data_IF_837617848540
#
_entry.id   IF_837617848540
#
_cell.length_a   1.000
_cell.length_b   1.000
_cell.length_c   1.000
_cell.angle_alpha   90.00
_cell.angle_beta   90.00
_cell.angle_gamma   90.00
#
_symmetry.space_group_name_H-M   'P 1'
#
loop_
_entity.id
_entity.type
_entity.pdbx_description
1 polymer ?
#
# COMPACT_ATOMS: atom_id res chain seq x y z
N UNK A 1 -10.33 13.98 -16.77
CA UNK A 1 -9.79 13.63 -15.52
C UNK A 1 -8.61 12.95 -15.86
N UNK A 2 -8.79 11.91 -16.58
CA UNK A 2 -7.45 10.77 -16.94
C UNK A 2 -6.41 11.56 -17.51
N UNK A 3 -6.31 12.91 -17.98
CA UNK A 3 -5.35 13.78 -18.44
C UNK A 3 -4.29 14.25 -17.31
N UNK A 4 -5.08 14.62 -15.69
CA UNK A 4 -4.38 15.23 -15.17
C UNK A 4 -2.96 14.43 -13.97
N UNK A 5 -3.60 13.09 -14.05
CA UNK A 5 -2.86 11.86 -12.99
C UNK A 5 -1.19 11.55 -13.89
N UNK A 6 -1.25 11.18 -15.49
CA UNK A 6 -0.32 11.21 -15.56
C UNK A 6 0.77 12.17 -15.85
N UNK A 7 0.42 13.75 -15.70
CA UNK A 7 1.18 15.23 -15.74
C UNK A 7 1.87 14.83 -14.20
N UNK A 8 1.22 14.03 -13.13
CA UNK A 8 2.16 13.95 -11.96
C UNK A 8 3.51 12.61 -11.81
N UNK A 9 3.66 11.62 -12.71
CA UNK A 9 4.24 11.20 -13.05
C UNK A 9 5.68 11.77 -13.60
N UNK A 10 5.41 12.45 -15.08
CA UNK A 10 5.78 13.18 -15.66
C UNK A 10 6.63 14.09 -14.86
N UNK A 11 5.92 14.69 -13.96
CA UNK A 11 6.79 16.02 -13.01
C UNK A 11 7.89 15.21 -12.38
N UNK A 12 7.34 14.34 -11.80
CA UNK A 12 8.42 13.58 -10.63
C UNK A 12 9.69 13.13 -11.55
N UNK A 13 9.54 12.27 -12.47
CA UNK A 13 10.56 12.35 -13.34
C UNK A 13 11.65 13.42 -13.89
N UNK A 14 10.46 14.61 -14.27
CA UNK A 14 11.66 16.08 -14.49
C UNK A 14 12.42 16.80 -13.43
N UNK A 15 11.80 15.90 -12.26
CA UNK A 15 12.92 16.71 -11.04
C UNK A 15 14.19 15.46 -11.45
N UNK A 16 14.14 14.91 -11.89
CA UNK A 16 15.41 14.05 -12.07
C UNK A 16 15.81 14.48 -13.13
N UNK A 17 15.35 15.48 -14.14
CA UNK A 17 15.90 15.44 -15.31
C UNK A 17 15.60 14.19 -16.60
N UNK A 18 14.50 13.23 -16.10
CA UNK A 18 14.18 12.36 -17.04
C UNK A 18 12.51 13.03 -17.52
N UNK A 19 12.36 13.19 -18.79
CA UNK A 19 11.32 13.35 -19.59
C UNK A 19 10.35 12.52 -19.76
N UNK A 20 9.25 12.60 -19.31
CA UNK A 20 8.32 11.33 -19.62
C UNK A 20 6.98 12.31 -19.90
N UNK A 21 6.26 11.46 -21.43
CA UNK A 21 5.16 12.45 -22.02
C UNK A 21 4.16 11.72 -21.24
N UNK A 22 2.75 12.36 -21.33
CA UNK A 22 1.72 11.84 -21.24
C UNK A 22 1.04 10.36 -21.68
N UNK A 23 1.36 11.02 -23.05
CA UNK A 23 0.64 9.58 -24.38
C UNK A 23 2.03 8.86 -24.16
N UNK A 24 3.32 8.57 -23.57
CA UNK A 24 4.44 8.15 -23.39
C UNK A 24 3.44 7.29 -21.87
N UNK A 25 2.90 7.44 -20.96
CA UNK A 25 2.87 6.99 -19.66
C UNK A 25 1.37 6.26 -20.19
N UNK A 26 0.16 6.42 -21.08
CA UNK A 26 -0.68 5.77 -21.67
C UNK A 26 -0.42 4.22 -22.36
N UNK A 27 0.55 4.51 -23.09
CA UNK A 27 1.42 3.39 -23.67
C UNK A 27 1.96 2.24 -22.76
N UNK A 28 2.76 3.03 -21.69
CA UNK A 28 3.69 2.26 -20.27
C UNK A 28 2.04 1.33 -19.56
N UNK A 29 0.79 1.66 -19.63
CA UNK A 29 0.10 1.19 -19.09
C UNK A 29 -0.72 0.13 -19.76
N UNK A 30 -0.64 0.17 -21.23
CA UNK A 30 -0.89 -0.61 -21.76
C UNK A 30 0.00 -2.33 -21.94
N UNK A 31 1.16 -1.51 -22.30
CA UNK A 31 2.60 -2.59 -21.79
C UNK A 31 2.52 -2.91 -20.72
N UNK A 32 1.82 -3.06 -19.11
CA UNK A 32 1.95 -3.10 -18.15
C UNK A 32 0.67 -4.38 -17.94
N UNK A 33 -0.31 -4.14 -18.92
CA UNK A 33 -1.19 -5.49 -18.92
C UNK A 33 -1.08 -6.53 -19.93
N UNK A 34 -0.02 -6.20 -21.23
CA UNK A 34 0.16 -7.68 -21.56
C UNK A 34 1.61 -7.58 -21.12
N UNK A 35 2.35 -7.38 -20.40
CA UNK A 35 3.67 -7.81 -19.62
C UNK A 35 3.83 -7.11 -18.38
N UNK A 36 3.26 -7.89 -17.80
CA UNK A 36 3.34 -6.96 -16.09
C UNK A 36 4.86 -7.53 -15.46
N UNK A 37 5.29 -8.44 -16.04
CA UNK A 37 6.47 -8.82 -14.79
C UNK A 37 7.70 -7.94 -15.81
N UNK A 38 7.56 -7.49 -17.05
CA UNK A 38 8.76 -7.28 -17.64
C UNK A 38 8.52 -5.21 -17.92
N UNK A 39 7.84 -4.69 -16.79
CA UNK A 39 7.82 -3.38 -16.67
C UNK A 39 9.25 -2.63 -17.30
N UNK A 40 9.97 -2.93 -16.95
CA UNK A 40 12.08 -1.97 -17.08
C UNK A 40 11.99 -2.48 -18.27
N UNK A 41 11.38 -3.20 -19.26
CA UNK A 41 12.06 -3.44 -20.84
C UNK A 41 11.28 -2.33 -21.42
N UNK A 42 10.16 -1.76 -21.32
CA UNK A 42 9.31 -0.58 -22.05
C UNK A 42 10.20 0.14 -21.69
N UNK A 43 10.74 1.78 -22.10
CA UNK A 43 11.45 2.99 -22.46
C UNK A 43 10.68 3.37 -21.57
N UNK A 44 9.63 3.53 -20.78
CA UNK A 44 9.30 4.09 -19.87
C UNK A 44 9.25 3.48 -18.53
N UNK A 45 8.90 2.48 -18.02
CA UNK A 45 8.95 1.94 -16.93
C UNK A 45 10.62 1.93 -16.85
N UNK A 46 11.83 1.80 -17.75
CA UNK A 46 13.42 2.26 -17.16
C UNK A 46 13.02 3.61 -16.87
N UNK A 47 12.76 4.34 -17.27
CA UNK A 47 12.85 6.04 -16.88
C UNK A 47 11.99 6.35 -15.77
N UNK A 48 10.88 5.12 -15.15
CA UNK A 48 10.47 5.88 -14.18
C UNK A 48 10.98 5.07 -12.95
N UNK A 49 11.44 3.49 -13.55
CA UNK A 49 12.79 3.08 -12.37
C UNK A 49 13.52 3.96 -11.85
N UNK A 50 14.45 4.53 -13.19
CA UNK A 50 15.56 5.29 -13.27
C UNK A 50 15.19 6.70 -12.23
N UNK A 51 14.02 7.08 -11.94
CA UNK A 51 13.63 8.52 -11.40
C UNK A 51 13.69 8.17 -10.25
N UNK A 52 12.72 7.35 -9.66
CA UNK A 52 12.37 6.46 -8.42
C UNK A 52 14.22 6.38 -7.54
N UNK A 53 15.13 5.78 -8.60
CA UNK A 53 16.18 5.41 -8.07
C UNK A 53 17.20 6.30 -8.03
N UNK A 54 16.90 7.89 -9.01
CA UNK A 54 17.17 9.04 -8.77
C UNK A 54 17.13 9.82 -7.15
N UNK A 55 15.50 9.50 -7.05
CA UNK A 55 14.63 10.33 -5.42
C UNK A 55 15.87 9.35 -4.04
N UNK A 56 15.57 8.45 -4.34
CA UNK A 56 16.35 7.27 -3.56
C UNK A 56 18.14 7.74 -3.15
N UNK A 57 18.59 7.93 -3.63
CA UNK A 57 20.04 8.13 -4.10
C UNK A 57 20.51 9.89 -3.84
N UNK A 58 19.11 10.58 -3.69
CA UNK A 58 18.97 12.00 -3.36
C UNK A 58 18.68 11.95 -2.35
N UNK A 59 18.42 11.06 -1.15
CA UNK A 59 18.11 11.19 0.15
C UNK A 59 16.58 11.30 0.47
N UNK A 60 15.45 11.11 -0.37
CA UNK A 60 14.31 12.10 -0.62
C UNK A 60 13.06 11.48 0.33
N UNK A 61 13.53 9.87 0.66
CA UNK A 61 12.05 9.41 1.50
C UNK A 61 11.45 9.67 2.30
N UNK A 62 10.56 9.36 2.48
CA UNK A 62 9.80 9.45 3.64
C UNK A 62 10.58 8.65 5.16
N UNK A 63 11.02 9.83 6.28
CA UNK A 63 11.57 8.94 7.25
C UNK A 63 10.20 8.70 8.25
N UNK A 64 9.58 7.34 8.43
CA UNK A 64 8.45 7.11 9.83
C UNK A 64 9.83 6.59 10.52
N UNK A 65 9.16 8.02 12.07
CA UNK A 65 10.29 7.56 12.94
C UNK A 65 9.94 7.26 13.92
N UNK A 66 11.01 6.01 14.67
CA UNK A 66 10.46 5.31 15.83
C UNK A 66 9.78 6.00 16.71
N UNK A 67 10.21 7.26 17.11
CA UNK A 67 9.41 8.29 18.38
C UNK A 67 8.80 9.23 17.29
N UNK A 68 7.87 9.46 17.84
CA UNK A 68 6.92 10.47 17.21
C UNK A 68 7.55 11.91 17.87
N UNK A 69 6.70 13.08 17.16
CA UNK A 69 6.91 14.03 17.46
C UNK A 69 6.78 14.35 18.66
N UNK A 70 6.01 13.92 19.69
CA UNK A 70 5.24 13.78 21.14
C UNK A 70 6.25 12.76 21.76
N UNK A 71 7.50 12.03 21.73
CA UNK A 71 8.40 11.58 22.33
C UNK A 71 7.85 9.96 22.98
N UNK A 72 6.72 9.65 21.89
CA UNK A 72 5.89 8.28 22.15
C UNK A 72 6.53 7.47 21.00
N UNK A 73 6.70 6.00 20.95
CA UNK A 73 6.92 5.19 20.48
C UNK A 73 5.41 5.13 19.18
N UNK A 74 6.44 5.13 17.99
CA UNK A 74 4.89 4.87 16.63
C UNK A 74 4.28 3.80 16.44
N UNK A 75 3.07 3.55 16.62
CA UNK A 75 2.39 2.91 17.07
C UNK A 75 1.33 2.79 15.40
N UNK A 76 1.35 1.65 14.67
CA UNK A 76 0.58 1.15 13.84
C UNK A 76 -0.59 -0.26 14.32
N UNK A 77 -1.34 -0.21 13.01
CA UNK A 77 -2.37 -1.03 13.12
C UNK A 77 -2.41 -2.05 11.60
N UNK A 78 -3.10 -2.99 12.15
CA UNK A 78 -3.48 -4.00 10.87
C UNK A 78 -4.58 -4.64 11.10
N UNK A 79 -6.12 -4.63 10.16
CA UNK A 79 -7.17 -5.76 10.56
C UNK A 79 -6.98 -7.19 9.79
N UNK A 80 -7.46 -7.96 10.30
CA UNK A 80 -8.02 -8.85 9.73
C UNK A 80 -9.29 -9.25 10.04
N UNK A 81 -10.54 -9.21 8.66
CA UNK A 81 -11.61 -10.29 9.04
C UNK A 81 -11.65 -11.79 9.38
N UNK A 82 -13.09 -11.97 10.33
CA UNK A 82 -12.79 -13.68 10.74
C UNK A 82 -14.20 -13.56 10.83
N UNK A 83 -15.07 -14.54 10.20
CA UNK A 83 -16.51 -15.03 10.08
C UNK A 83 -16.68 -14.84 11.69
N UNK A 84 -17.52 -14.16 12.37
CA UNK A 84 -18.02 -13.83 13.19
C UNK A 84 -18.71 -15.18 14.29
N UNK A 85 -18.94 -16.01 13.66
CA UNK A 85 -19.18 -17.88 14.40
C UNK A 85 -17.66 -18.85 14.27
N UNK A 86 -16.59 -17.91 13.91
CA UNK A 86 -15.30 -18.46 13.91
C UNK A 86 -15.28 -18.74 15.25
N UNK A 87 -14.27 -20.08 15.87
CA UNK A 87 -14.32 -20.67 17.54
C UNK A 87 -12.54 -19.86 17.68
N UNK A 88 -11.80 -19.30 16.20
CA UNK A 88 -10.30 -19.28 16.41
C UNK A 88 -10.42 -17.84 16.42
N UNK A 89 -9.81 -17.40 17.22
CA UNK A 89 -9.49 -15.69 17.13
C UNK A 89 -8.54 -15.54 16.26
N UNK A 90 -7.62 -14.81 15.75
CA UNK A 90 -6.39 -14.39 15.50
C UNK A 90 -5.44 -14.23 16.55
N UNK A 91 -4.31 -14.79 16.50
CA UNK A 91 -3.11 -14.27 17.44
C UNK A 91 -2.28 -13.56 17.00
N UNK A 92 -1.22 -12.82 17.48
CA UNK A 92 0.12 -12.00 16.96
C UNK A 92 0.66 -12.83 15.66
N UNK A 93 0.68 -14.02 16.05
CA UNK A 93 1.66 -14.79 14.29
C UNK A 93 0.68 -14.73 13.36
N UNK A 94 -0.01 -14.56 13.64
CA UNK A 94 -1.48 -14.07 12.11
C UNK A 94 -1.78 -12.95 11.62
N UNK A 95 -1.38 -12.32 12.42
CA UNK A 95 -1.32 -10.52 12.28
C UNK A 95 0.26 -10.08 11.37
N UNK A 96 0.76 -10.63 11.12
CA UNK A 96 2.10 -10.44 10.09
C UNK A 96 1.53 -10.92 8.41
N UNK A 97 2.31 -10.47 7.65
CA UNK A 97 2.01 -10.85 6.19
C UNK A 97 2.18 -12.37 5.81
N UNK A 98 0.98 -12.92 5.23
CA UNK A 98 1.26 -14.28 4.87
C UNK A 98 2.71 -14.82 4.46
N UNK A 99 3.25 -16.16 4.75
CA UNK A 99 4.33 -16.76 3.89
C UNK A 99 4.61 -16.53 2.23
N UNK A 100 5.89 -16.30 2.20
CA UNK A 100 6.35 -16.46 0.46
C UNK A 100 5.59 -17.35 0.45
N UNK A 101 4.96 -17.12 -1.27
CA UNK A 101 4.32 -17.59 -2.52
C UNK A 101 2.31 -18.01 -2.05
N UNK A 102 2.46 -17.41 -0.59
CA UNK A 102 0.50 -17.57 -0.51
C UNK A 102 0.25 -16.13 -0.01
N UNK A 103 0.77 -15.09 -0.34
CA UNK A 103 0.20 -13.64 -0.46
C UNK A 103 -0.31 -13.41 -1.56
N UNK A 104 -1.95 -13.48 -1.42
CA UNK A 104 -2.81 -12.77 -2.74
C UNK A 104 -1.98 -11.04 -3.22
N UNK A 105 -2.50 -11.14 -4.31
CA UNK A 105 -2.81 -9.98 -4.68
C UNK A 105 -2.76 -8.64 -3.89
N UNK A 106 -1.99 -7.67 -4.10
CA UNK A 106 -2.45 -6.65 -2.95
C UNK A 106 -1.98 -5.51 -3.87
N UNK A 107 -2.15 -4.78 -3.80
CA UNK A 107 -1.95 -2.99 -4.57
C UNK A 107 -0.25 -2.66 -4.78
N UNK A 108 0.61 -3.04 -3.66
CA UNK A 108 2.33 -2.83 -3.70
C UNK A 108 2.75 -4.41 -3.57
N UNK A 109 2.22 -5.38 -3.76
CA UNK A 109 2.35 -6.68 -4.37
C UNK A 109 2.03 -7.68 -5.12
N UNK A 110 3.03 -8.39 -5.88
CA UNK A 110 2.53 -9.03 -6.88
C UNK A 110 1.63 -10.81 -6.50
N UNK A 111 1.12 -11.45 -6.49
CA UNK A 111 1.04 -12.82 -5.82
C UNK A 111 2.27 -13.77 -5.53
N UNK A 112 2.16 -14.02 -4.35
CA UNK A 112 2.97 -14.34 -3.93
C UNK A 112 3.66 -13.46 -3.00
N UNK A 113 4.26 -12.27 -3.04
CA UNK A 113 4.99 -11.68 -2.65
C UNK A 113 4.70 -10.82 -1.39
N UNK A 114 5.29 -11.44 -0.21
CA UNK A 114 4.53 -10.66 0.98
C UNK A 114 5.32 -9.50 1.46
N UNK A 115 4.04 -8.68 2.17
CA UNK A 115 4.16 -6.99 2.25
C UNK A 115 2.72 -7.10 3.21
N UNK A 116 3.84 -6.27 4.41
CA UNK A 116 2.83 -6.05 5.40
C UNK A 116 2.21 -4.64 5.52
N UNK A 117 1.10 -4.41 5.12
CA UNK A 117 -0.10 -3.35 5.18
C UNK A 117 -0.55 -3.28 6.71
N UNK A 118 0.35 -2.01 6.93
CA UNK A 118 -0.11 -1.29 8.56
C UNK A 118 -0.72 0.05 8.19
N UNK A 119 -1.47 0.67 8.94
CA UNK A 119 -1.87 2.07 9.25
C UNK A 119 -1.86 2.95 10.63
N UNK A 120 -1.89 4.06 10.22
CA UNK A 120 -1.58 4.98 11.37
C UNK A 120 -2.78 5.43 12.28
N UNK A 121 -3.81 5.03 12.17
CA UNK A 121 -4.78 4.77 12.62
C UNK A 121 -6.06 3.85 12.43
N UNK A 122 -6.12 3.02 13.72
CA UNK A 122 -6.68 2.31 14.18
C UNK A 122 -8.10 2.20 13.82
N UNK A 123 -9.04 3.80 13.74
CA UNK A 123 -10.22 3.99 13.46
C UNK A 123 -10.69 3.67 11.88
N UNK A 124 -9.50 3.60 11.36
CA UNK A 124 -9.43 3.37 10.04
C UNK A 124 -9.52 2.14 9.30
N UNK A 125 -9.12 1.07 9.88
CA UNK A 125 -9.26 -0.61 9.58
C UNK A 125 -10.54 -0.94 8.90
N UNK A 126 -11.60 -0.55 9.54
CA UNK A 126 -12.71 -1.22 8.82
C UNK A 126 -12.92 -0.84 7.51
N UNK A 127 -12.52 0.49 7.50
CA UNK A 127 -12.48 0.44 5.89
C UNK A 127 -11.82 0.38 5.12
N UNK A 128 -10.22 -0.10 5.23
CA UNK A 128 -9.34 -0.62 4.54
C UNK A 128 -9.63 -2.04 4.54
N UNK A 129 -10.12 -2.80 4.65
CA UNK A 129 -10.41 -4.50 4.64
C UNK A 129 -11.71 -4.90 4.44
N UNK A 130 -12.46 -3.87 4.31
CA UNK A 130 -13.89 -4.24 3.46
C UNK A 130 -14.85 -5.02 4.66
N UNK A 131 -14.79 -5.45 5.63
CA UNK A 131 -15.37 -6.12 6.44
C UNK A 131 -16.81 -6.34 5.98
N UNK A 132 -17.26 -7.75 6.32
CA UNK A 132 -18.87 -7.82 5.71
C UNK A 132 -18.99 -7.79 6.94
N UNK A 133 -20.82 -7.94 6.92
CA UNK A 133 -21.84 -8.25 7.93
C UNK A 133 -21.52 -9.19 9.05
N UNK A 134 -21.20 -10.32 8.55
CA UNK A 134 -21.18 -11.36 9.44
C UNK A 134 -19.97 -12.06 9.80
N UNK A 135 -18.56 -10.76 10.05
CA UNK A 135 -17.40 -10.51 9.87
C UNK A 135 -17.10 -9.74 11.59
N UNK A 136 -16.43 -10.03 12.11
CA UNK A 136 -15.66 -9.53 13.22
C UNK A 136 -13.97 -8.97 12.51
N UNK A 137 -13.89 -7.94 13.26
CA UNK A 137 -11.93 -7.29 12.84
C UNK A 137 -11.60 -8.00 14.16
N UNK A 138 -10.46 -8.46 14.09
CA UNK A 138 -9.19 -8.38 14.52
C UNK A 138 -8.03 -7.94 14.19
N UNK A 139 -8.12 -6.59 15.66
CA UNK A 139 -6.93 -5.45 15.19
C UNK A 139 -5.59 -6.03 16.12
N UNK A 140 -4.39 -5.80 15.24
CA UNK A 140 -3.30 -5.93 15.80
C UNK A 140 -2.67 -4.74 15.76
N UNK A 141 -1.49 -4.52 16.75
CA UNK A 141 -1.03 -3.75 17.28
C UNK A 141 0.54 -3.53 16.57
N UNK A 142 1.12 -2.71 16.04
CA UNK A 142 2.38 -2.85 15.46
C UNK A 142 3.29 -1.52 16.32
N UNK A 143 4.38 -1.93 16.83
CA UNK A 143 5.48 -0.40 16.97
C UNK A 143 6.49 -0.70 16.45
N UNK A 144 7.28 0.30 15.61
CA UNK A 144 8.34 0.79 15.10
C UNK A 144 9.90 0.55 16.09
N UNK A 145 10.97 -0.24 15.48
CA UNK A 145 11.83 -0.77 15.85
C UNK A 145 13.02 -0.05 15.92
N UNK A 146 13.15 1.28 14.87
CA UNK A 146 14.21 1.69 14.12
C UNK A 146 13.27 3.05 13.05
N UNK A 147 13.98 3.75 12.97
CA UNK A 147 13.31 4.62 11.59
C UNK A 147 13.18 3.94 10.66
N UNK A 148 12.20 4.13 9.72
CA UNK A 148 12.11 3.71 8.49
C UNK A 148 12.10 4.84 7.07
N UNK A 149 12.79 4.23 6.07
CA UNK A 149 12.57 5.06 5.21
C UNK A 149 11.79 4.13 3.97
N UNK A 150 10.58 5.06 3.87
CA UNK A 150 8.91 4.90 2.58
C UNK A 150 9.27 5.75 1.55
N UNK A 151 8.85 5.22 0.12
CA UNK A 151 8.51 6.16 -1.22
C UNK A 151 7.10 6.66 -1.00
N UNK A 152 7.05 7.77 -0.93
CA UNK A 152 5.86 8.15 -0.60
C UNK A 152 4.93 8.32 -2.46
N UNK A 153 3.84 7.45 -1.90
CA UNK A 153 3.10 7.67 -3.09
C UNK A 153 3.08 9.40 -3.60
N UNK A 154 2.60 10.32 -3.42
CA UNK A 154 2.07 11.38 -2.88
C UNK A 154 3.05 12.10 -3.82
N UNK A 155 4.40 11.52 -4.29
CA UNK A 155 5.47 12.27 -5.10
C UNK A 155 5.20 11.99 -6.07
N UNK A 156 4.68 10.64 -6.74
CA UNK A 156 3.73 10.42 -7.76
C UNK A 156 2.60 10.96 -8.41
N UNK A 157 1.95 10.76 -6.98
CA UNK A 157 0.27 11.20 -7.43
C UNK A 157 -0.20 11.44 -6.51
N UNK A 158 -0.52 13.06 -5.83
CA UNK A 158 -1.71 13.53 -5.18
C UNK A 158 -2.69 12.67 -4.62
N UNK A 159 -3.69 12.19 -5.92
CA UNK A 159 -4.93 11.89 -5.53
C UNK A 159 -4.99 10.15 -5.71
N UNK A 160 -3.79 9.53 -5.95
CA UNK A 160 -3.54 7.81 -5.62
C UNK A 160 -4.62 6.89 -5.36
N UNK A 161 -5.74 6.82 -6.43
CA UNK A 161 -6.64 5.71 -6.41
C UNK A 161 -5.95 4.58 -7.05
N UNK A 162 -5.09 4.72 -7.13
CA UNK A 162 -4.30 3.69 -8.75
C UNK A 162 -4.70 3.90 -10.02
N UNK A 163 -4.25 3.67 -10.81
CA UNK A 163 -4.67 3.51 -12.40
C UNK A 163 -6.17 3.10 -12.08
N UNK A 164 -6.76 3.27 -13.31
CA UNK A 164 -7.96 2.09 -13.97
C UNK A 164 -9.35 2.85 -12.66
N UNK A 165 -9.78 4.03 -12.55
CA UNK A 165 -11.24 4.44 -12.67
C UNK A 165 -11.82 3.31 -13.57
N UNK A 166 -11.48 2.35 -13.90
CA UNK A 166 -12.43 1.55 -14.73
C UNK A 166 -12.91 0.71 -14.32
N UNK A 167 -14.03 0.07 -13.06
CA UNK A 167 -14.04 -1.22 -12.52
C UNK A 167 -14.77 -1.75 -13.35
N UNK A 168 -15.04 -1.71 -14.70
CA UNK A 168 -15.81 -2.69 -16.08
C UNK A 168 -14.74 -3.45 -16.14
N UNK A 169 -13.16 -3.76 -15.71
CA UNK A 169 -12.55 -4.69 -16.78
C UNK A 169 -11.58 -5.66 -15.77
N UNK A 170 -11.70 -5.07 -14.09
CA UNK A 170 -11.15 -6.08 -13.39
C UNK A 170 -11.75 -7.36 -13.27
N UNK A 171 -11.04 -8.37 -12.52
CA UNK A 171 -11.18 -10.16 -12.78
C UNK A 171 -11.29 -10.30 -11.04
N UNK A 172 -11.86 -10.68 -10.85
CA UNK A 172 -11.42 -11.74 -9.17
C UNK A 172 -10.55 -11.88 -9.06
N UNK A 173 -9.40 -12.21 -9.94
CA UNK A 173 -8.10 -12.69 -9.19
C UNK A 173 -6.98 -12.11 -9.80
N UNK A 174 -6.90 -10.63 -11.27
CA UNK A 174 -6.17 -9.74 -11.43
C UNK A 174 -6.92 -8.72 -11.35
N UNK A 175 -6.72 -7.57 -10.84
CA UNK A 175 -6.70 -6.04 -10.53
C UNK A 175 -6.44 -5.34 -11.23
N UNK A 176 -6.38 -4.68 -12.28
CA UNK A 176 -5.43 -3.77 -13.48
C UNK A 176 -5.28 -2.77 -12.79
N UNK A 177 -6.05 -2.48 -11.92
CA UNK A 177 -5.70 -1.12 -10.64
C UNK A 177 -4.04 -1.50 -10.03
N UNK A 178 -3.92 -2.60 -10.01
CA UNK A 178 -2.71 -2.78 -9.20
C UNK A 178 -1.36 -2.76 -9.99
N UNK A 179 -1.30 -2.73 -11.57
CA UNK A 179 0.00 -3.19 -12.47
C UNK A 179 1.02 -2.23 -12.11
N UNK A 180 0.30 -0.83 -12.18
CA UNK A 180 1.01 0.14 -12.21
C UNK A 180 1.65 0.00 -10.40
N UNK A 181 0.83 -0.01 -9.38
CA UNK A 181 1.59 0.15 -8.07
C UNK A 181 2.16 -1.15 -7.58
N UNK A 182 2.28 -2.60 -8.38
CA UNK A 182 2.61 -3.05 -8.32
C UNK A 182 4.07 -2.64 -8.70
N UNK A 183 4.08 -2.58 -10.06
CA UNK A 183 5.51 -2.57 -10.52
C UNK A 183 6.48 -0.77 -9.73
N UNK A 184 5.59 -0.03 -9.44
CA UNK A 184 6.33 1.08 -8.16
C UNK A 184 6.63 0.25 -6.88
N UNK A 185 5.74 -0.50 -6.85
CA UNK A 185 6.22 -1.16 -5.48
C UNK A 185 7.40 -2.44 -5.52
N UNK A 186 7.82 -2.78 -6.80
CA UNK A 186 8.72 -3.84 -7.44
C UNK A 186 9.89 -2.84 -7.15
N UNK A 187 10.21 -1.60 -8.00
CA UNK A 187 11.25 -0.81 -8.07
C UNK A 187 11.98 -0.21 -6.75
N UNK A 188 10.78 0.53 -5.88
CA UNK A 188 10.68 0.56 -4.24
C UNK A 188 11.63 -0.43 -3.42
N UNK A 189 10.75 -1.80 -3.53
CA UNK A 189 11.97 -3.01 -2.63
C UNK A 189 13.15 -2.88 -3.50
N UNK A 190 13.27 -3.42 -4.69
CA UNK A 190 14.86 -3.38 -5.23
C UNK A 190 15.43 -2.28 -4.92
N UNK A 191 15.14 -0.75 -4.55
CA UNK A 191 16.02 0.27 -4.39
C UNK A 191 16.17 -0.07 -3.00
N UNK A 192 15.73 -0.66 -1.94
CA UNK A 192 16.01 -0.53 -1.08
C UNK A 192 15.59 0.48 -0.07
N UNK A 193 14.48 0.64 -0.15
CA UNK A 193 12.98 1.27 0.75
C UNK A 193 12.33 0.41 1.25
N UNK A 194 12.23 0.85 2.63
CA UNK A 194 12.03 -0.10 3.68
C UNK A 194 10.44 -0.39 3.41
N UNK A 195 9.50 0.43 2.18
CA UNK A 195 8.27 0.18 1.80
C UNK A 195 8.05 1.32 1.34
N UNK A 196 6.39 1.76 0.76
CA UNK A 196 5.26 2.45 0.17
C UNK A 196 4.94 3.40 1.46
N UNK A 197 4.77 4.61 1.37
CA UNK A 197 3.57 5.13 2.31
C UNK A 197 2.74 5.78 1.27
N UNK A 198 1.08 5.64 1.95
CA UNK A 198 0.09 6.20 0.77
C UNK A 198 -0.74 6.67 1.49
N UNK A 199 -1.74 7.11 1.37
CA UNK A 199 -3.20 8.14 1.82
C UNK A 199 -3.96 6.95 1.53
N UNK A 200 -5.07 6.82 3.20
CA UNK A 200 -6.08 5.98 2.75
C UNK A 200 -6.89 6.82 2.22
N UNK A 201 -7.93 6.26 1.25
CA UNK A 201 -8.73 7.18 0.85
C UNK A 201 -10.07 6.68 1.32
N UNK A 202 -10.53 5.71 2.01
CA UNK A 202 -12.08 5.37 2.49
C UNK A 202 -12.59 5.93 4.01
N UNK A 203 -13.53 6.15 4.12
CA UNK A 203 -13.80 6.45 5.29
C UNK A 203 -14.33 7.98 5.50
N UNK A 204 -15.57 8.27 5.22
CA UNK A 204 -16.03 9.64 5.01
C UNK A 204 -15.14 10.42 6.63
N UNK A 205 -14.51 12.06 5.84
CA UNK A 205 -13.83 12.31 6.99
C UNK A 205 -12.29 11.89 7.81
N UNK A 206 -12.15 10.48 7.82
CA UNK A 206 -10.78 10.38 7.96
C UNK A 206 -9.48 10.82 7.42
N UNK A 207 -8.60 11.04 7.91
CA UNK A 207 -7.67 11.59 7.40
C UNK A 207 -6.19 10.37 8.16
N UNK A 208 -6.17 9.47 7.46
CA UNK A 208 -4.91 8.39 7.78
C UNK A 208 -3.90 8.30 6.68
N UNK A 209 -2.96 7.56 7.23
CA UNK A 209 -1.82 6.99 6.73
C UNK A 209 -1.98 5.18 6.17
N UNK A 210 -1.07 4.89 4.93
CA UNK A 210 -1.05 3.71 5.39
C UNK A 210 0.48 3.24 4.55
N UNK A 211 1.13 2.33 5.13
CA UNK A 211 2.37 1.46 5.18
C UNK A 211 2.73 0.41 4.54
N UNK A 212 3.07 0.00 3.16
CA UNK A 212 3.09 -1.20 2.64
C UNK A 212 4.65 -1.23 2.81
N UNK A 213 5.02 -2.21 3.92
CA UNK A 213 6.31 -3.02 4.58
C UNK A 213 6.80 -3.81 3.76
N UNK A 214 8.08 -3.73 2.87
CA UNK A 214 8.60 -4.71 2.32
C UNK A 214 9.73 -5.13 2.94
N UNK A 215 10.02 -6.76 3.20
CA UNK A 215 11.44 -7.51 3.45
C UNK A 215 11.40 -7.39 5.30
N UNK A 216 10.94 -6.46 5.77
CA UNK A 216 10.27 -6.31 7.36
C UNK A 216 10.98 -7.75 8.07
N UNK A 217 11.79 -6.95 9.01
CA UNK A 217 12.29 -8.38 10.18
C UNK A 217 11.35 -8.52 11.70
N UNK A 218 10.88 -9.20 11.87
CA UNK A 218 10.42 -9.13 13.62
C UNK A 218 11.39 -8.81 14.21
N UNK A 219 11.19 -7.72 15.17
CA UNK A 219 11.71 -7.53 16.40
C UNK A 219 13.33 -6.16 16.20
N UNK A 220 13.47 -6.44 15.15
CA UNK A 220 14.25 -5.30 13.85
C UNK A 220 14.13 -3.78 13.82
N UNK A 221 12.57 -4.09 12.96
CA UNK A 221 12.29 -3.03 12.26
C UNK A 221 11.01 -2.86 12.47
N UNK A 222 10.02 -3.53 12.52
CA UNK A 222 8.83 -3.79 13.55
C UNK A 222 8.38 -4.84 14.58
N UNK A 223 7.71 -4.45 15.40
CA UNK A 223 6.95 -5.69 16.69
C UNK A 223 6.03 -5.88 17.25
N UNK A 224 5.13 -7.19 17.10
CA UNK A 224 3.93 -6.64 17.13
C UNK A 224 3.53 -6.74 18.80
N UNK A 225 2.82 -6.18 19.29
CA UNK A 225 2.40 -5.56 20.61
C UNK A 225 1.20 -6.37 20.79
N UNK A 226 1.25 -7.41 21.90
CA UNK A 226 0.19 -8.80 22.32
C UNK A 226 -0.05 -9.30 21.39
N UNK A 227 -1.71 -9.75 21.82
CA UNK A 227 -2.35 -10.61 20.89
C UNK A 227 -3.56 -9.49 20.51
N UNK A 228 -3.96 -9.55 19.18
CA UNK A 228 -5.10 -8.53 18.29
C UNK A 228 -6.44 -8.36 19.44
N UNK A 229 -6.99 -7.08 19.25
CA UNK A 229 -8.47 -7.02 20.12
C UNK A 229 -9.11 -7.53 18.77
N UNK A 230 -10.20 -8.31 19.09
CA UNK A 230 -11.26 -8.21 18.53
C UNK A 230 -12.47 -7.29 18.63
N UNK A 231 -13.20 -7.04 17.32
CA UNK A 231 -13.93 -5.87 17.46
C UNK A 231 -15.44 -6.50 16.51
N UNK A 232 -16.81 -6.61 16.88
CA UNK A 232 -17.49 -6.41 16.54
C UNK A 232 -17.65 -5.40 15.29
N UNK A 233 -18.39 -5.22 14.20
CA UNK A 233 -19.09 -4.27 13.89
C UNK A 233 -20.65 -4.23 14.03
N UNK A 234 -20.94 -3.21 14.02
CA UNK A 234 -22.12 -2.43 14.48
C UNK A 234 -23.10 -2.21 13.45
N UNK A 235 -23.89 -2.81 12.81
CA UNK A 235 -24.28 -1.62 11.58
C UNK A 235 -26.06 -0.71 11.85
N UNK A 236 -26.13 -0.20 11.78
CA UNK A 236 -27.82 0.29 11.53
C UNK A 236 -28.11 0.92 10.37
N UNK A 237 -28.95 -0.30 10.14
CA UNK A 237 -29.47 -0.41 8.98
C UNK A 237 -31.02 0.56 9.11
N UNK A 238 -30.89 1.75 8.29
CA UNK A 238 -32.23 3.02 8.59
C UNK A 238 -32.67 2.68 6.74
N UNK A 239 -34.06 1.69 6.81
CA UNK A 239 -35.01 1.95 5.61
C UNK A 239 -36.04 3.08 5.15
N UNK A 240 -35.65 3.83 4.57
CA UNK A 240 -36.53 4.95 4.19
C UNK A 240 -37.72 4.91 2.94
N UNK A 241 -39.11 5.15 3.58
CA UNK A 241 -40.21 4.72 2.93
C UNK A 241 -39.88 5.70 1.83
#
# INVERSE_FOLDING_TARGET
>A
MFFLFFFHYARFALKYGIEISVEEMKEFEQFLIEHPLLGTKSLIGEKLFKAIHCHKESGEGFILEKIDEHGNNTILFRGRNRKSDSVSIFMSADMWAPPSGYSSHGRYNAIGVPVLYLADDKTAIPYEIHTAYDEDVDIGTFQLERNLIFFDIEELDDEFEGFFVNASIDSRQLKHSYLLPNFIGACCNLLGYDGVKYKGTRGNDLNYTNYALFNYKDKKDVSILGNPVSYKQILDRKLEV
#
